data_IF_602765436890
#
_entry.id   IF_602765436890
#
_cell.length_a   1.000
_cell.length_b   1.000
_cell.length_c   1.000
_cell.angle_alpha   90.00
_cell.angle_beta   90.00
_cell.angle_gamma   90.00
#
_symmetry.space_group_name_H-M   'P 1'
#
loop_
_entity.id
_entity.type
_entity.pdbx_description
1 polymer ?
#
# COMPACT_ATOMS: atom_id res chain seq x y z
N UNK A 1 -4.43 7.93 69.85
CA UNK A 1 -4.88 6.66 69.29
C UNK A 1 -3.77 6.03 68.29
N UNK A 2 -3.57 5.07 68.95
CA UNK A 2 -2.18 4.19 68.07
C UNK A 2 -3.04 3.58 67.16
N UNK A 3 -2.03 3.91 65.77
CA UNK A 3 -3.00 3.70 64.35
C UNK A 3 -2.26 1.80 64.39
N UNK A 4 -3.78 1.63 64.01
CA UNK A 4 -4.29 -0.23 64.12
C UNK A 4 -2.88 -0.64 62.94
N UNK A 5 -1.99 -1.71 63.42
CA UNK A 5 -1.43 -2.61 62.58
C UNK A 5 -2.59 -3.43 62.11
N UNK A 6 -2.54 -3.28 60.66
CA UNK A 6 -3.56 -4.35 59.81
C UNK A 6 -2.36 -5.93 60.54
N UNK A 7 -3.47 -6.61 61.10
CA UNK A 7 -2.82 -7.77 61.19
C UNK A 7 -2.85 -9.25 60.22
N UNK A 8 -3.94 -8.58 58.94
CA UNK A 8 -4.20 -9.60 57.88
C UNK A 8 -2.89 -9.20 56.23
N UNK A 9 -2.01 -8.05 56.67
CA UNK A 9 -1.20 -7.68 56.26
C UNK A 9 0.00 -8.59 56.10
N UNK A 10 0.34 -9.39 54.80
CA UNK A 10 1.67 -10.20 55.27
C UNK A 10 2.77 -9.53 55.74
N UNK A 11 3.94 -10.14 56.42
CA UNK A 11 5.03 -9.32 57.27
C UNK A 11 6.35 -10.43 55.94
N UNK A 12 7.19 -9.34 56.78
CA UNK A 12 8.48 -10.26 56.34
C UNK A 12 9.05 -10.59 55.14
N UNK A 13 9.30 -11.99 54.57
CA UNK A 13 9.94 -12.41 53.52
C UNK A 13 8.70 -12.24 52.81
N UNK A 14 7.49 -12.77 52.94
CA UNK A 14 6.21 -12.77 52.30
C UNK A 14 5.64 -11.49 51.95
N UNK A 15 5.97 -10.61 52.52
CA UNK A 15 5.77 -9.15 52.00
C UNK A 15 7.00 -8.41 51.18
N UNK A 16 7.83 -8.96 50.87
CA UNK A 16 8.72 -8.81 49.92
C UNK A 16 8.60 -9.53 48.85
N UNK A 17 8.51 -10.78 48.92
CA UNK A 17 7.81 -11.32 47.60
C UNK A 17 6.46 -10.40 46.87
N UNK A 18 5.57 -10.65 47.37
CA UNK A 18 4.49 -10.09 46.92
C UNK A 18 5.32 -8.27 46.77
N UNK A 19 5.83 -7.21 47.19
CA UNK A 19 6.40 -6.42 46.85
C UNK A 19 6.92 -6.14 45.19
N UNK A 20 8.07 -7.68 45.09
CA UNK A 20 8.70 -7.57 44.36
C UNK A 20 7.81 -8.15 43.16
N UNK A 21 6.78 -9.04 43.12
CA UNK A 21 5.79 -9.34 41.93
C UNK A 21 4.51 -8.29 41.80
N UNK A 22 4.52 -7.30 42.69
CA UNK A 22 3.38 -6.29 41.98
C UNK A 22 4.46 -4.65 41.23
N UNK A 23 5.88 -4.73 41.39
CA UNK A 23 6.73 -4.08 41.29
C UNK A 23 7.24 -4.61 39.98
N UNK A 24 7.09 -6.22 39.48
CA UNK A 24 7.27 -6.66 38.36
C UNK A 24 6.18 -6.64 37.00
N UNK A 25 4.97 -6.89 37.80
CA UNK A 25 3.62 -6.51 37.30
C UNK A 25 3.38 -5.05 36.71
N UNK A 26 4.10 -4.17 37.39
CA UNK A 26 3.95 -3.10 36.95
C UNK A 26 4.71 -2.23 36.14
N UNK A 27 6.24 -3.16 35.74
CA UNK A 27 6.77 -2.33 35.02
C UNK A 27 6.58 -3.22 33.83
N UNK A 28 6.08 -4.74 33.54
CA UNK A 28 5.22 -5.17 32.28
C UNK A 28 4.50 -4.63 31.90
N UNK A 29 3.54 -3.86 32.68
CA UNK A 29 2.03 -3.17 32.56
C UNK A 29 2.61 -1.65 31.78
N UNK A 30 3.78 -1.25 32.37
CA UNK A 30 4.15 -0.03 31.77
C UNK A 30 5.35 -0.05 30.31
N UNK A 31 6.06 -1.46 30.21
CA UNK A 31 6.58 -1.72 28.84
C UNK A 31 5.53 -1.97 27.67
N UNK A 32 4.45 -2.94 28.13
CA UNK A 32 3.23 -2.93 27.28
C UNK A 32 2.44 -1.41 27.08
N UNK A 33 2.19 -0.80 27.92
CA UNK A 33 1.51 0.14 27.18
C UNK A 33 2.64 1.28 26.60
N UNK A 34 3.64 1.31 26.90
CA UNK A 34 4.78 1.92 25.88
C UNK A 34 4.59 1.46 24.67
N UNK A 35 4.96 -0.01 24.48
CA UNK A 35 4.69 -0.77 22.76
C UNK A 35 3.58 -0.92 22.13
N UNK A 36 2.12 -0.53 22.61
CA UNK A 36 1.29 -0.46 22.71
C UNK A 36 0.71 0.94 21.46
N UNK A 37 1.56 2.29 22.57
CA UNK A 37 1.84 3.31 21.83
C UNK A 37 2.83 3.23 20.99
N UNK A 38 3.77 3.10 20.57
CA UNK A 38 4.48 2.61 19.64
C UNK A 38 4.20 2.27 18.45
N UNK A 39 3.84 1.13 18.64
CA UNK A 39 2.50 0.51 17.59
C UNK A 39 1.48 1.29 16.84
N UNK A 40 0.95 2.17 17.98
CA UNK A 40 -0.17 2.97 17.46
C UNK A 40 0.16 4.14 16.84
N UNK A 41 1.84 4.85 17.02
CA UNK A 41 3.08 5.58 16.04
C UNK A 41 3.07 5.04 14.60
N UNK A 42 3.16 4.19 15.03
CA UNK A 42 3.53 3.54 13.57
C UNK A 42 2.56 2.77 12.73
N UNK A 43 1.98 2.56 13.25
CA UNK A 43 0.53 2.37 12.23
C UNK A 43 -0.14 3.47 11.50
N UNK A 44 -0.43 4.81 12.65
CA UNK A 44 -0.55 5.62 11.95
C UNK A 44 0.27 6.41 10.93
N UNK A 45 1.56 6.04 10.77
CA UNK A 45 2.22 6.95 9.64
C UNK A 45 2.28 5.59 8.55
N UNK A 46 2.09 4.42 8.71
CA UNK A 46 2.45 3.57 7.48
C UNK A 46 0.52 3.60 6.97
N UNK A 47 -0.38 4.31 7.76
CA UNK A 47 -1.76 4.49 7.36
C UNK A 47 -2.06 5.76 6.64
N UNK A 48 -0.47 6.85 6.83
CA UNK A 48 -0.40 8.19 5.69
C UNK A 48 -0.11 7.55 4.70
N UNK A 49 1.02 6.79 4.52
CA UNK A 49 2.03 6.66 3.51
C UNK A 49 0.84 5.74 2.54
N UNK A 50 0.20 4.58 2.89
CA UNK A 50 -0.83 3.91 2.07
C UNK A 50 -1.79 5.04 1.36
N UNK A 51 -2.48 6.05 2.40
CA UNK A 51 -3.20 7.22 2.13
C UNK A 51 -2.38 8.12 0.94
N UNK A 52 -1.01 8.41 0.46
CA UNK A 52 -1.14 8.61 -0.02
C UNK A 52 -0.35 8.40 -1.56
N UNK A 53 -0.30 6.66 -1.28
CA UNK A 53 -0.05 6.15 -2.43
C UNK A 53 -0.95 5.77 -3.13
N UNK A 54 -2.22 5.46 -2.69
CA UNK A 54 -3.59 5.58 -2.87
C UNK A 54 -3.88 6.64 -3.66
N UNK A 55 -3.88 7.89 -3.31
CA UNK A 55 -4.13 9.27 -3.58
C UNK A 55 -3.40 9.25 -4.85
N UNK A 56 -2.15 9.29 -5.29
CA UNK A 56 -0.98 8.91 -6.72
C UNK A 56 -1.92 7.89 -7.37
N UNK A 57 -1.75 6.78 -7.01
CA UNK A 57 -3.08 5.82 -8.10
C UNK A 57 -4.31 6.32 -8.40
N UNK A 58 -4.87 7.37 -7.60
CA UNK A 58 -6.57 7.55 -7.76
C UNK A 58 -6.45 8.16 -8.74
N UNK A 59 -5.29 9.03 -9.08
CA UNK A 59 -4.76 10.58 -9.35
C UNK A 59 -4.46 9.87 -11.11
N UNK A 60 -3.58 9.01 -10.56
CA UNK A 60 -3.19 8.47 -12.23
C UNK A 60 -4.53 7.48 -13.02
N UNK A 61 -5.30 6.96 -12.20
CA UNK A 61 -6.76 6.23 -13.13
C UNK A 61 -7.28 7.47 -13.42
N UNK A 62 -7.65 8.75 -13.19
CA UNK A 62 -7.99 9.92 -13.71
C UNK A 62 -7.60 10.43 -14.80
N UNK A 63 -6.21 10.44 -15.25
CA UNK A 63 -5.88 10.81 -16.55
C UNK A 63 -6.29 9.41 -17.82
N UNK A 64 -6.44 10.55 -19.02
CA UNK A 64 -7.29 9.64 -19.98
C UNK A 64 -6.29 9.25 -21.15
N UNK A 65 -6.25 7.78 -21.57
CA UNK A 65 -5.43 7.41 -22.48
C UNK A 65 -6.10 7.74 -23.68
N UNK A 66 -4.63 8.67 -24.88
CA UNK A 66 -5.42 9.37 -26.04
C UNK A 66 -5.00 8.20 -26.90
N UNK A 67 -4.29 7.54 -27.21
CA UNK A 67 -3.51 6.36 -27.96
C UNK A 67 -2.23 5.49 -28.37
N UNK A 68 -1.74 5.13 -29.03
CA UNK A 68 -0.48 4.20 -29.06
C UNK A 68 0.18 4.70 -30.05
N UNK A 69 1.23 5.19 -30.31
CA UNK A 69 2.56 5.72 -31.34
C UNK A 69 3.92 5.19 -31.43
N UNK A 70 4.09 4.34 -32.09
CA UNK A 70 5.66 3.95 -32.22
C UNK A 70 6.39 3.37 -31.25
N UNK A 71 5.87 2.67 -30.08
CA UNK A 71 5.81 1.63 -29.06
C UNK A 71 5.80 2.48 -27.87
N UNK A 72 4.67 3.77 -27.76
CA UNK A 72 4.86 4.35 -26.29
C UNK A 72 2.83 4.63 -26.42
N UNK A 73 2.92 4.49 -25.10
CA UNK A 73 1.21 4.84 -24.92
C UNK A 73 0.63 6.54 -25.10
N UNK A 74 0.20 7.19 -25.49
CA UNK A 74 -0.20 8.29 -25.45
C UNK A 74 -1.08 8.53 -24.18
N UNK A 75 -1.15 9.60 -23.31
CA UNK A 75 -1.65 9.87 -22.03
C UNK A 75 -1.85 10.94 -22.13
N UNK A 76 -3.21 11.99 -21.37
CA UNK A 76 -3.51 12.98 -21.32
C UNK A 76 -2.99 13.69 -20.02
N UNK A 77 -1.97 13.79 -19.60
CA UNK A 77 -1.91 14.73 -18.28
C UNK A 77 -1.95 16.38 -18.37
N UNK A 78 -2.67 16.84 -17.53
CA UNK A 78 -3.01 18.10 -17.68
C UNK A 78 -2.77 18.65 -18.85
N UNK A 79 -3.77 18.43 -19.66
CA UNK A 79 -3.88 19.06 -21.22
C UNK A 79 -2.55 18.48 -21.77
N UNK A 80 -1.71 18.25 -21.62
CA UNK A 80 -0.56 17.54 -22.13
C UNK A 80 -0.35 16.17 -22.76
N UNK A 81 -0.05 16.31 -23.92
CA UNK A 81 0.24 14.85 -24.33
C UNK A 81 1.38 13.98 -23.83
N UNK A 82 1.82 13.30 -22.94
CA UNK A 82 3.12 12.41 -22.95
C UNK A 82 2.74 11.43 -23.09
N UNK A 83 4.09 10.69 -23.44
CA UNK A 83 4.56 9.43 -23.94
C UNK A 83 5.11 8.84 -23.16
N UNK A 84 4.37 7.65 -22.64
CA UNK A 84 4.67 6.60 -21.68
C UNK A 84 5.36 4.93 -22.57
N UNK A 85 6.00 4.52 -22.05
CA UNK A 85 6.82 3.21 -22.20
C UNK A 85 5.67 2.52 -21.89
N UNK A 86 5.15 1.51 -22.71
CA UNK A 86 4.34 0.33 -22.14
C UNK A 86 5.65 -0.61 -21.85
N UNK A 87 4.73 -1.41 -19.82
CA UNK A 87 5.52 -2.66 -19.52
C UNK A 87 4.86 -3.59 -19.45
N UNK A 88 5.00 -4.52 -20.49
CA UNK A 88 4.70 -5.98 -20.92
C UNK A 88 4.83 -6.78 -19.72
N UNK A 89 3.28 -7.68 -19.56
CA UNK A 89 3.90 -8.36 -18.16
C UNK A 89 4.68 -9.57 -18.44
N UNK A 90 5.55 -10.58 -17.64
CA UNK A 90 6.06 -11.51 -17.88
C UNK A 90 5.69 -12.28 -18.61
N UNK A 91 4.27 -12.45 -18.61
CA UNK A 91 3.55 -13.74 -19.79
C UNK A 91 3.87 -13.19 -20.60
N UNK A 92 4.29 -14.10 -21.74
CA UNK A 92 4.64 -13.79 -23.21
C UNK A 92 3.44 -14.23 -23.86
N UNK A 93 2.92 -12.51 -24.52
CA UNK A 93 1.93 -12.21 -25.18
C UNK A 93 1.65 -13.55 -26.39
N UNK A 94 1.14 -14.11 -27.02
CA UNK A 94 1.15 -14.82 -28.18
C UNK A 94 -0.37 -14.31 -28.65
N UNK A 95 -0.60 -14.75 -30.34
CA UNK A 95 -1.90 -14.35 -30.89
C UNK A 95 -3.06 -15.37 -30.29
N UNK A 96 -2.92 -16.38 -29.61
CA UNK A 96 -3.82 -16.66 -28.59
C UNK A 96 -4.52 -15.98 -27.45
N UNK A 97 -3.59 -15.46 -27.04
CA UNK A 97 -3.81 -14.93 -25.24
C UNK A 97 -3.87 -13.15 -25.75
N UNK A 98 -3.83 -12.50 -26.42
CA UNK A 98 -2.68 -11.04 -26.32
C UNK A 98 -4.05 -10.23 -26.39
N UNK A 99 -5.64 -10.64 -26.88
CA UNK A 99 -6.39 -9.66 -26.21
C UNK A 99 -7.07 -9.82 -25.03
N UNK A 100 -7.02 -10.82 -24.52
CA UNK A 100 -7.27 -11.17 -22.86
C UNK A 100 -6.31 -10.04 -22.17
N UNK A 101 -4.83 -10.09 -22.42
CA UNK A 101 -3.81 -9.50 -21.46
C UNK A 101 -3.15 -8.36 -22.26
N UNK A 102 -3.78 -7.61 -22.80
CA UNK A 102 -3.73 -6.12 -22.87
C UNK A 102 -3.96 -5.01 -22.20
N UNK A 103 -4.80 -5.94 -21.61
CA UNK A 103 -5.43 -4.68 -20.75
C UNK A 103 -4.16 -4.66 -18.97
N UNK A 104 -3.00 -5.74 -19.34
CA UNK A 104 -2.62 -6.10 -17.60
C UNK A 104 -1.11 -5.45 -18.18
N UNK A 105 -1.00 -5.15 -19.74
CA UNK A 105 -0.26 -3.90 -19.58
C UNK A 105 -0.10 -2.73 -18.86
N UNK A 106 1.44 -2.24 -18.05
CA UNK A 106 1.47 -1.65 -17.41
C UNK A 106 2.30 -0.73 -17.66
N UNK A 107 2.01 1.06 -17.01
CA UNK A 107 2.80 2.23 -17.65
C UNK A 107 2.79 2.82 -16.52
N UNK A 108 3.79 3.82 -16.11
CA UNK A 108 4.64 4.03 -14.80
C UNK A 108 4.18 5.76 -15.00
N UNK A 109 3.33 5.79 -13.84
CA UNK A 109 2.65 7.19 -13.67
C UNK A 109 2.37 7.48 -12.34
N UNK A 110 3.56 8.72 -11.54
CA UNK A 110 3.57 9.36 -10.11
C UNK A 110 4.25 8.00 -9.67
N UNK A 111 5.08 7.59 -10.48
CA UNK A 111 6.24 6.11 -9.38
C UNK A 111 5.56 5.04 -9.43
N UNK A 112 4.24 4.61 -9.59
CA UNK A 112 3.98 3.58 -9.07
C UNK A 112 3.26 3.10 -11.20
N UNK A 113 3.52 1.51 -10.98
CA UNK A 113 3.23 1.02 -12.56
C UNK A 113 1.68 0.59 -12.31
N UNK A 114 0.86 0.87 -13.56
CA UNK A 114 -0.36 1.03 -13.15
C UNK A 114 -0.99 0.27 -14.81
N UNK A 115 -1.88 -0.65 -14.60
CA UNK A 115 -2.44 -1.19 -15.55
C UNK A 115 -3.48 -0.40 -16.46
N UNK A 116 -3.03 -0.53 -17.90
CA UNK A 116 -3.67 0.25 -18.73
C UNK A 116 -5.64 0.24 -18.68
N UNK A 117 -6.15 -0.98 -17.79
CA UNK A 117 -6.92 -1.47 -18.18
C UNK A 117 -8.32 -0.39 -16.76
N UNK A 118 -7.14 -0.47 -16.15
CA UNK A 118 -7.20 0.41 -14.59
C UNK A 118 -7.47 2.23 -15.04
N UNK A 119 -7.18 2.62 -16.17
CA UNK A 119 -7.24 4.10 -17.05
C UNK A 119 -8.41 4.49 -17.75
N UNK A 120 -8.91 5.69 -17.30
CA UNK A 120 -10.17 6.50 -18.53
C UNK A 120 -9.25 6.27 -19.39
N UNK A 121 -10.04 6.04 -20.82
CA UNK A 121 -9.91 6.02 -22.53
C UNK A 121 -9.29 4.60 -22.61
N UNK A 122 -9.68 3.33 -22.16
CA UNK A 122 -8.67 2.17 -22.32
C UNK A 122 -9.31 1.57 -23.44
N UNK A 123 -10.90 1.59 -23.42
CA UNK A 123 -12.05 0.82 -24.82
C UNK A 123 -11.46 2.01 -25.64
N UNK A 124 -11.13 2.83 -26.01
CA UNK A 124 -10.79 3.07 -27.38
C UNK A 124 -9.52 3.06 -27.64
N UNK A 125 -8.45 3.01 -26.81
CA UNK A 125 -7.75 2.63 -27.68
C UNK A 125 -7.10 1.15 -27.40
N UNK A 126 -7.80 -0.18 -26.99
CA UNK A 126 -8.03 -1.05 -26.77
C UNK A 126 -7.57 -1.81 -28.69
N UNK A 127 -8.36 -1.66 -29.13
CA UNK A 127 -8.37 -1.60 -30.70
C UNK A 127 -7.12 -1.43 -31.48
N UNK A 128 -6.75 -0.24 -31.04
CA UNK A 128 -5.40 0.02 -32.01
C UNK A 128 -4.24 -0.63 -31.00
N UNK A 129 -4.59 -0.71 -29.82
CA UNK A 129 -3.05 -1.51 -29.45
C UNK A 129 -3.17 -3.14 -29.53
N UNK A 130 -4.24 -3.90 -29.87
CA UNK A 130 -4.70 -5.20 -30.38
C UNK A 130 -3.90 -5.39 -31.79
N UNK A 131 -4.59 -4.38 -32.19
CA UNK A 131 -3.77 -4.44 -33.83
C UNK A 131 -2.45 -4.37 -34.35
N UNK A 132 -1.81 -3.40 -33.30
CA UNK A 132 -0.50 -3.06 -33.55
C UNK A 132 0.42 -4.78 -33.08
N UNK A 133 0.01 -5.58 -31.83
CA UNK A 133 0.62 -6.16 -31.24
C UNK A 133 0.17 -7.43 -32.07
N UNK A 134 -0.87 -7.65 -32.68
CA UNK A 134 -0.91 -8.52 -34.13
C UNK A 134 -0.65 -8.19 -34.97
N UNK A 135 -0.11 -7.38 -35.22
CA UNK A 135 1.33 -6.86 -36.57
C UNK A 135 2.59 -7.16 -36.07
N UNK A 136 2.85 -7.74 -34.47
CA UNK A 136 4.32 -7.23 -34.12
C UNK A 136 4.73 -9.16 -33.87
N UNK A 137 3.43 -9.78 -33.61
CA UNK A 137 3.49 -11.64 -33.22
C UNK A 137 3.17 -11.93 -34.73
#
# INVERSE_FOLDING_TARGET
MRKGVNKDKPKGTAYNILKAMKKTKRFAEVKEAARRTDKKRINAEARKERMEKQAKIDLAKQQTLVGYKKGYILIEIDGKIEKRKPFFPKVTLTKENYKTHIGDIAIKLYGNHIRIREINGYKNIAGILAFEIEGTL
#
